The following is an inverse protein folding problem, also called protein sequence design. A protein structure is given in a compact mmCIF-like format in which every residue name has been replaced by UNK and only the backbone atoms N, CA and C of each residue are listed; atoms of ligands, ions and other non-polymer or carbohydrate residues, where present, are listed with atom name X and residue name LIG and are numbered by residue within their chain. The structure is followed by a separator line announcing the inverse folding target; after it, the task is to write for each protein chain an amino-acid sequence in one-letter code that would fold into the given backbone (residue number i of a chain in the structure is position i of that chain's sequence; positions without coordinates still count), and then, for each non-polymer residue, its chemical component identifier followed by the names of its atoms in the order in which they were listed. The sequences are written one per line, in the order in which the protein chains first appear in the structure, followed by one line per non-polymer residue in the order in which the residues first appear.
data_IF_321408655414
#
_entry.id   IF_321408655414
#
_cell.length_a   1.000
_cell.length_b   1.000
_cell.length_c   1.000
_cell.angle_alpha   90.00
_cell.angle_beta   90.00
_cell.angle_gamma   90.00
#
_symmetry.space_group_name_H-M   'P 1'
#
loop_
_entity.id
_entity.type
_entity.pdbx_description
1 polymer ?
#
# COMPACT_ATOMS: atom_id res chain seq x y z
N UNK A 1 12.67 -16.73 -20.42
CA UNK A 1 12.17 -17.15 -19.20
C UNK A 1 12.24 -16.16 -18.07
N UNK A 2 13.61 -15.38 -18.18
CA UNK A 2 13.59 -14.44 -16.68
C UNK A 2 13.00 -13.22 -17.22
N UNK A 3 12.89 -13.13 -18.41
CA UNK A 3 11.72 -12.05 -18.62
C UNK A 3 10.23 -11.95 -18.41
N UNK A 4 10.08 -13.21 -18.43
CA UNK A 4 8.41 -13.12 -17.96
C UNK A 4 8.58 -13.26 -16.58
N UNK A 5 9.32 -13.62 -15.83
CA UNK A 5 9.36 -13.33 -13.92
C UNK A 5 9.27 -11.94 -13.94
N UNK A 6 10.25 -10.86 -14.84
CA UNK A 6 10.01 -9.25 -14.58
C UNK A 6 9.33 -8.78 -15.16
N UNK A 7 8.34 -8.92 -16.17
CA UNK A 7 7.39 -8.62 -16.20
C UNK A 7 6.41 -8.87 -15.38
N UNK A 8 5.92 -10.24 -14.81
CA UNK A 8 5.24 -10.35 -14.19
C UNK A 8 5.25 -9.79 -12.68
N UNK A 9 6.24 -9.37 -12.40
CA UNK A 9 6.56 -8.55 -11.25
C UNK A 9 6.31 -6.84 -11.12
N UNK A 10 6.69 -6.55 -12.68
CA UNK A 10 6.05 -5.28 -12.87
C UNK A 10 4.65 -5.06 -13.02
N UNK A 11 4.30 -6.05 -13.56
CA UNK A 11 2.46 -5.68 -13.30
C UNK A 11 2.13 -6.34 -12.19
N UNK A 12 2.77 -6.56 -11.55
CA UNK A 12 2.18 -6.80 -9.79
C UNK A 12 2.57 -5.59 -8.83
N UNK A 13 3.22 -4.98 -9.15
CA UNK A 13 3.90 -3.80 -8.56
C UNK A 13 3.11 -2.46 -8.87
N UNK A 14 2.72 -2.58 -10.15
CA UNK A 14 1.84 -1.62 -10.95
C UNK A 14 0.23 -2.03 -10.77
N UNK A 15 0.00 -3.42 -10.34
CA UNK A 15 -1.65 -3.41 -9.56
C UNK A 15 -1.51 -3.74 -8.42
N UNK A 16 -1.27 -3.02 -6.84
CA UNK A 16 -1.17 -3.81 -5.78
C UNK A 16 -2.55 -4.62 -5.30
N UNK A 17 -3.80 -4.06 -6.03
CA UNK A 17 -4.63 -4.83 -5.78
C UNK A 17 -4.96 -6.52 -5.94
N UNK A 18 -4.31 -6.25 -7.57
CA UNK A 18 -4.19 -7.93 -8.07
C UNK A 18 -3.26 -8.50 -7.08
N UNK A 19 -2.00 -7.91 -6.58
CA UNK A 19 -1.24 -8.50 -5.74
C UNK A 19 -1.50 -9.21 -4.37
N UNK A 20 -2.57 -8.16 -4.01
CA UNK A 20 -3.38 -8.17 -3.16
C UNK A 20 -4.41 -9.40 -3.00
N UNK A 21 -5.46 -9.61 -4.07
CA UNK A 21 -6.15 -10.96 -3.86
C UNK A 21 -5.42 -12.18 -4.39
N UNK A 22 -4.34 -12.04 -5.32
CA UNK A 22 -3.52 -13.47 -5.17
C UNK A 22 -2.43 -13.93 -3.55
N UNK A 23 -2.30 -12.59 -2.95
CA UNK A 23 -1.90 -12.92 -1.56
C UNK A 23 -3.10 -13.66 -0.92
N UNK A 24 -4.14 -13.01 -0.59
CA UNK A 24 -5.11 -13.47 -0.13
C UNK A 24 -5.55 -14.78 0.01
N UNK A 25 -5.71 -15.30 -1.39
CA UNK A 25 -5.98 -16.08 -2.04
C UNK A 25 -5.15 -17.96 -1.34
N UNK A 26 -3.61 -17.47 -1.84
CA UNK A 26 -2.55 -17.82 -1.34
C UNK A 26 -2.66 -18.54 0.38
N UNK A 27 -2.52 -17.09 1.39
CA UNK A 27 -2.82 -17.52 2.61
C UNK A 27 -3.98 -18.10 2.97
N UNK A 28 -4.94 -17.65 2.53
CA UNK A 28 -6.13 -18.38 2.94
C UNK A 28 -6.38 -20.06 2.49
N UNK A 29 -5.75 -20.21 1.50
CA UNK A 29 -5.62 -22.03 1.21
C UNK A 29 -4.62 -22.71 2.27
N UNK A 30 -3.59 -21.75 2.62
CA UNK A 30 -2.66 -22.25 3.42
C UNK A 30 -3.19 -22.10 5.11
N UNK A 31 -3.81 -21.18 5.19
CA UNK A 31 -3.99 -21.09 6.79
C UNK A 31 -5.14 -21.86 7.39
N UNK A 32 -6.32 -21.98 6.29
CA UNK A 32 -7.59 -22.62 6.27
C UNK A 32 -8.60 -21.52 7.21
N UNK A 33 -8.21 -20.25 7.07
CA UNK A 33 -8.58 -19.16 7.86
C UNK A 33 -8.86 -17.89 7.39
N UNK A 34 -9.75 -17.37 6.53
CA UNK A 34 -9.79 -15.99 5.71
C UNK A 34 -9.30 -14.90 6.54
N UNK A 35 -10.21 -14.82 8.00
CA UNK A 35 -9.08 -13.64 8.85
C UNK A 35 -7.78 -13.43 8.98
N UNK A 36 -7.22 -15.11 9.07
CA UNK A 36 -5.59 -15.16 8.91
C UNK A 36 -5.32 -14.92 7.89
N UNK A 37 -5.65 -15.14 6.73
CA UNK A 37 -5.44 -15.02 5.68
C UNK A 37 -5.16 -13.47 4.56
N UNK A 38 -6.34 -12.67 5.16
CA UNK A 38 -6.48 -11.08 4.87
C UNK A 38 -5.98 -10.64 5.34
N UNK A 39 -5.40 -10.70 6.55
CA UNK A 39 -4.40 -10.18 7.75
C UNK A 39 -3.07 -10.08 6.82
N UNK A 40 -2.74 -11.60 6.57
CA UNK A 40 -1.29 -11.36 5.86
C UNK A 40 -1.09 -11.22 5.15
N UNK A 41 -2.16 -11.01 3.88
CA UNK A 41 -2.35 -10.70 2.79
C UNK A 41 -2.10 -9.14 2.46
N UNK A 42 -2.57 -8.68 3.39
CA UNK A 42 -2.65 -6.99 3.41
C UNK A 42 -1.32 -6.49 3.83
N UNK A 43 -0.56 -7.12 5.13
CA UNK A 43 0.96 -6.56 5.66
C UNK A 43 1.77 -6.80 4.83
N UNK A 44 1.61 -7.84 3.19
CA UNK A 44 2.53 -8.17 2.75
C UNK A 44 1.91 -7.11 1.84
N UNK A 45 1.21 -6.53 1.28
CA UNK A 45 0.63 -5.68 0.01
C UNK A 45 0.98 -4.03 0.60
N UNK A 46 0.74 -4.28 1.79
CA UNK A 46 1.42 -2.82 2.23
C UNK A 46 2.82 -2.38 1.71
N UNK A 47 3.60 -3.64 1.89
CA UNK A 47 5.30 -3.42 1.58
C UNK A 47 5.40 -2.88 0.10
N UNK A 48 4.51 -3.46 -0.73
CA UNK A 48 4.09 -3.53 -2.25
C UNK A 48 3.52 -2.14 -2.45
N UNK A 49 2.84 -1.45 -1.81
CA UNK A 49 2.05 -0.32 -1.59
C UNK A 49 2.85 0.90 -1.40
N UNK A 50 3.91 1.26 -0.72
CA UNK A 50 5.00 1.82 -0.03
C UNK A 50 5.58 2.71 -1.52
N UNK A 51 5.97 1.77 -1.99
CA UNK A 51 6.88 2.29 -3.22
C UNK A 51 5.90 2.80 -4.56
N UNK A 52 4.75 1.71 -4.53
CA UNK A 52 3.08 1.97 -5.28
C UNK A 52 3.02 3.33 -5.76
N UNK A 53 2.48 3.82 -4.59
CA UNK A 53 1.98 5.20 -4.31
C UNK A 53 2.92 5.78 -5.30
N UNK A 54 3.68 6.36 -4.33
CA UNK A 54 4.60 7.32 -5.72
C UNK A 54 5.13 7.23 -6.86
N UNK A 55 5.49 5.98 -7.03
CA UNK A 55 5.24 5.15 -8.34
C UNK A 55 4.25 5.85 -9.68
N UNK A 56 3.37 5.45 -9.06
CA UNK A 56 2.08 5.84 -9.73
C UNK A 56 1.78 7.50 -9.84
N UNK A 57 2.36 8.42 -8.63
CA UNK A 57 1.67 9.77 -8.92
C UNK A 57 3.15 10.09 -9.52
N UNK A 58 4.39 9.49 -9.81
CA UNK A 58 5.20 10.13 -10.62
C UNK A 58 4.95 9.65 -12.14
N UNK A 59 4.42 8.86 -12.48
CA UNK A 59 3.76 8.15 -13.70
C UNK A 59 3.05 9.41 -14.05
N UNK A 60 1.84 9.80 -13.60
CA UNK A 60 0.81 11.04 -13.75
C UNK A 60 1.13 12.22 -14.05
N UNK A 61 2.13 12.56 -12.78
CA UNK A 61 2.51 13.98 -12.54
C UNK A 61 3.71 14.24 -12.72
N UNK A 62 4.57 13.57 -12.83
CA UNK A 62 6.12 13.41 -13.16
C UNK A 62 7.06 13.95 -11.93
N UNK A 63 6.39 13.97 -10.56
CA UNK A 63 6.75 14.38 -9.45
C UNK A 63 7.71 13.60 -8.46
N UNK A 64 8.37 13.49 -8.56
CA UNK A 64 9.14 12.20 -7.32
C UNK A 64 8.77 12.47 -5.25
N UNK A 65 7.79 12.15 -5.47
CA UNK A 65 6.97 11.91 -4.26
C UNK A 65 7.33 11.05 -3.23
N UNK A 66 8.26 10.28 -3.45
CA UNK A 66 8.60 9.21 -2.92
C UNK A 66 9.07 9.38 -1.34
N UNK A 67 10.18 10.37 -0.82
CA UNK A 67 10.57 10.98 -0.37
C UNK A 67 9.89 11.85 0.80
N UNK A 68 8.70 12.51 0.42
CA UNK A 68 7.61 13.00 1.21
C UNK A 68 7.02 11.68 2.02
N UNK A 69 6.30 11.01 0.74
CA UNK A 69 5.85 9.77 1.12
C UNK A 69 6.42 9.22 2.65
N UNK A 70 7.75 8.84 2.59
CA UNK A 70 8.89 8.15 3.56
C UNK A 70 8.71 9.13 5.02
N UNK A 71 8.51 10.47 4.33
CA UNK A 71 8.68 11.19 5.90
C UNK A 71 7.59 10.86 6.27
N UNK A 72 6.21 11.76 5.71
CA UNK A 72 4.88 11.39 6.36
C UNK A 72 4.51 9.91 6.93
N UNK A 73 5.07 8.97 6.28
CA UNK A 73 4.85 7.15 7.19
C UNK A 73 5.74 7.07 8.48
N UNK A 74 6.77 8.15 8.40
CA UNK A 74 7.38 8.28 9.88
C UNK A 74 6.81 9.41 10.70
N UNK A 75 6.36 10.02 10.34
CA UNK A 75 5.42 10.75 11.00
C UNK A 75 4.58 9.93 11.65
N UNK A 76 3.67 9.87 11.02
CA UNK A 76 2.39 8.85 11.23
C UNK A 76 2.63 7.81 12.33
N UNK A 77 3.95 6.77 12.04
CA UNK A 77 3.78 5.90 12.79
C UNK A 77 4.37 6.62 14.80
N UNK A 78 5.00 8.06 14.22
CA UNK A 78 5.44 8.97 15.53
C UNK A 78 3.91 9.01 16.64
N UNK A 79 3.58 9.62 15.73
CA UNK A 79 1.60 10.16 16.27
C UNK A 79 0.77 9.52 16.64
N UNK A 80 1.45 8.18 16.47
CA UNK A 80 0.19 6.67 16.42
C UNK A 80 0.93 6.14 18.51
N UNK A 81 2.30 6.17 18.15
CA UNK A 81 3.30 5.86 19.16
C UNK A 81 3.06 6.65 20.24
N UNK A 82 3.02 8.20 20.28
CA UNK A 82 2.54 9.13 21.01
C UNK A 82 1.13 9.15 21.58
N UNK A 83 0.39 8.87 20.38
CA UNK A 83 -1.68 8.52 21.06
C UNK A 83 -1.26 7.21 21.42
N UNK A 84 -0.73 5.98 21.92
CA UNK A 84 -0.92 5.14 22.43
C UNK A 84 -0.44 5.07 23.55
N UNK A 85 0.77 6.22 24.05
CA UNK A 85 1.49 6.22 25.08
C UNK A 85 0.84 7.00 25.95
N UNK A 86 -0.17 7.96 25.54
CA UNK A 86 -0.82 8.51 26.49
C UNK A 86 -2.12 7.63 27.22
N UNK A 87 -2.25 6.45 26.74
CA UNK A 87 -3.69 6.02 26.96
C UNK A 87 -3.17 4.66 28.34
N UNK A 88 -2.19 5.45 28.74
CA UNK A 88 -1.25 4.27 29.72
C UNK A 88 -1.49 2.94 29.62
N UNK A 89 -1.44 2.04 28.54
CA UNK A 89 -1.59 1.00 28.50
C UNK A 89 0.52 0.84 28.55
N UNK A 90 1.01 -0.55 29.03
CA UNK A 90 2.00 -0.84 28.91
C UNK A 90 2.08 -1.61 27.19
N UNK A 91 3.47 -0.89 26.87
CA UNK A 91 3.79 -0.64 25.52
C UNK A 91 4.19 -1.44 24.87
N UNK A 92 2.91 -2.34 24.54
CA UNK A 92 3.24 -3.61 23.72
C UNK A 92 3.66 -3.10 22.18
N UNK A 93 5.06 -3.16 21.64
CA UNK A 93 5.20 -2.98 20.46
C UNK A 93 4.67 -3.68 19.20
N UNK A 94 4.80 -5.11 19.71
CA UNK A 94 3.94 -5.91 18.63
C UNK A 94 3.00 -5.38 18.10
N UNK A 95 1.27 -5.59 18.90
CA UNK A 95 0.28 -4.92 18.77
C UNK A 95 0.42 -3.18 17.42
N UNK A 96 1.18 -2.55 18.73
CA UNK A 96 1.07 -1.15 18.49
C UNK A 96 1.56 -1.27 16.54
N UNK A 97 3.07 -2.05 16.50
CA UNK A 97 3.38 -2.03 15.09
C UNK A 97 2.30 -2.47 13.93
N UNK A 98 1.75 -4.21 14.67
CA UNK A 98 0.62 -4.30 13.66
C UNK A 98 -0.71 -3.32 13.21
N UNK A 99 -1.30 -2.45 14.63
CA UNK A 99 -1.98 -1.48 14.28
C UNK A 99 -1.47 -0.16 13.52
N UNK A 100 -0.70 -0.04 13.79
CA UNK A 100 0.19 1.34 12.46
C UNK A 100 -0.04 0.39 11.04
N UNK A 101 0.58 -0.70 11.21
CA UNK A 101 0.41 -1.46 9.68
C UNK A 101 -0.31 -1.62 8.94
N UNK A 102 -1.97 -1.80 8.94
CA UNK A 102 -2.64 -2.07 8.87
C UNK A 102 -3.61 -0.43 8.61
N UNK A 103 -3.58 0.62 9.29
CA UNK A 103 -3.83 1.50 8.93
C UNK A 103 -2.88 2.39 7.65
N UNK A 104 -1.69 1.93 7.55
CA UNK A 104 -0.67 2.24 6.70
C UNK A 104 -1.32 1.69 5.22
N UNK A 105 -1.74 0.30 5.47
CA UNK A 105 -2.41 -0.49 4.10
C UNK A 105 -3.14 -0.05 3.65
N UNK A 106 -4.47 0.67 4.51
CA UNK A 106 -6.21 1.37 4.44
C UNK A 106 -5.53 2.53 3.54
N UNK A 107 -4.30 3.83 4.28
CA UNK A 107 -3.99 4.97 3.48
C UNK A 107 -3.74 4.87 2.54
N UNK A 108 -2.20 3.54 2.11
CA UNK A 108 -1.63 4.06 0.92
C UNK A 108 -2.77 3.46 -0.13
N UNK A 109 -3.31 2.38 0.64
CA UNK A 109 -4.51 1.78 -0.65
C UNK A 109 -5.62 2.89 -1.53
N UNK A 110 -5.96 3.39 -0.62
CA UNK A 110 -6.51 4.59 -1.00
C UNK A 110 -6.21 5.74 -1.63
N UNK A 111 -5.00 6.43 -1.29
CA UNK A 111 -4.26 7.01 -1.52
C UNK A 111 -4.08 6.63 -3.26
N UNK A 112 -3.26 5.02 -3.59
CA UNK A 112 -3.38 4.88 -4.79
C UNK A 112 -4.32 4.28 -5.56
N UNK A 113 -5.54 4.18 -5.06
CA UNK A 113 -6.50 4.27 -5.74
C UNK A 113 -7.21 5.93 -6.46
N UNK A 114 -7.18 6.58 -5.38
CA UNK A 114 -7.69 8.25 -5.42
C UNK A 114 -6.57 8.80 -6.48
N UNK A 115 -5.51 8.41 -6.43
CA UNK A 115 -4.19 8.74 -7.35
C UNK A 115 -4.56 8.06 -9.15
N UNK A 116 -4.70 7.30 -8.69
CA UNK A 116 -4.83 6.13 -10.22
C UNK A 116 -6.35 6.62 -11.05
N UNK A 117 -7.86 6.60 -10.13
CA UNK A 117 -8.96 7.28 -10.72
C UNK A 117 -8.43 8.64 -11.10
N UNK A 118 -7.96 9.04 -10.65
CA UNK A 118 -7.70 11.29 -10.61
C UNK A 118 -6.88 11.10 -12.53
N UNK A 119 -5.18 10.79 -11.66
CA UNK A 119 -4.74 10.12 -13.50
C UNK A 119 -4.92 9.79 -14.48
N UNK A 120 -6.05 8.40 -14.51
CA UNK A 120 -6.48 7.92 -15.59
C UNK A 120 -7.88 9.04 -15.97
N UNK A 121 -8.31 9.77 -15.10
CA UNK A 121 -9.23 10.86 -15.31
C UNK A 121 -8.73 12.37 -16.51
N UNK A 122 -7.65 12.52 -16.02
CA UNK A 122 -7.24 13.46 -16.64
C UNK A 122 -6.30 13.07 -17.58
N UNK A 123 -5.66 12.00 -18.05
CA UNK A 123 -5.05 11.45 -19.20
C UNK A 123 -6.16 11.56 -19.60
N UNK A 124 -7.64 11.43 -20.01
CA UNK A 124 -8.63 10.81 -21.03
C UNK A 124 -9.40 12.27 -20.76
N UNK A 125 -9.27 12.84 -20.26
CA UNK A 125 -9.75 14.24 -20.51
C UNK A 125 -8.69 14.86 -21.62
N UNK A 126 -7.66 14.77 -21.25
CA UNK A 126 -6.39 15.59 -22.41
C UNK A 126 -6.67 14.94 -23.91
N UNK A 127 -6.46 13.37 -23.55
CA UNK A 127 -6.78 12.97 -25.13
C UNK A 127 -8.68 13.45 -25.82
N UNK A 128 -9.79 13.53 -25.14
CA UNK A 128 -10.89 13.93 -25.96
C UNK A 128 -10.96 15.31 -26.19
N UNK A 129 -10.09 16.01 -25.24
CA UNK A 129 -10.76 17.69 -25.10
C UNK A 129 -9.58 18.28 -26.08
N UNK A 130 -8.92 17.25 -26.69
CA UNK A 130 -7.92 17.67 -27.78
C UNK A 130 -8.85 18.11 -29.26
#
# INVERSE_FOLDING_TARGET
MADFFYSAAGFLIAFPAVALLILFIFFTRLYKDPSKGFSRAADFTTFLLLPAVPAVLAAFTGYRTGFYLAIAVILFALYMTYRERKTGHDLEIGPLLRKIWRLLFLILSAAYLAAFIVGSGVMIADYTGG
#
